data_IF_134855272962
#
_entry.id   IF_134855272962
#
_cell.length_a   1.000
_cell.length_b   1.000
_cell.length_c   1.000
_cell.angle_alpha   90.00
_cell.angle_beta   90.00
_cell.angle_gamma   90.00
#
_symmetry.space_group_name_H-M   'P 1'
#
loop_
_entity.id
_entity.type
_entity.pdbx_description
1 polymer ?
#
# COMPACT_ATOMS: atom_id res chain seq x y z
N UNK A 1 -0.17 -11.13 -17.27
CA UNK A 1 -0.78 -12.37 -17.09
C UNK A 1 -2.15 -12.43 -17.25
N UNK A 2 -2.78 -12.74 -18.33
CA UNK A 2 -4.88 -13.20 -18.01
C UNK A 2 -5.16 -14.17 -17.28
N UNK A 3 -5.98 -13.71 -16.63
CA UNK A 3 -6.60 -14.64 -15.43
C UNK A 3 -7.95 -15.36 -15.97
N UNK A 4 -7.55 -17.03 -16.05
CA UNK A 4 -8.98 -17.82 -16.79
C UNK A 4 -10.07 -17.02 -15.81
N UNK A 5 -11.13 -16.97 -17.18
CA UNK A 5 -12.76 -16.11 -16.47
C UNK A 5 -13.46 -17.14 -16.11
N UNK A 6 -13.23 -17.36 -14.36
CA UNK A 6 -14.02 -18.35 -13.70
C UNK A 6 -15.04 -17.67 -12.76
N UNK A 7 -15.66 -18.06 -11.56
CA UNK A 7 -16.62 -17.80 -10.71
C UNK A 7 -15.80 -17.47 -9.91
N UNK A 8 -14.87 -17.90 -9.50
CA UNK A 8 -13.83 -17.22 -8.73
C UNK A 8 -13.16 -15.87 -8.49
N UNK A 9 -12.70 -15.35 -10.30
CA UNK A 9 -12.48 -14.45 -10.28
C UNK A 9 -13.57 -13.33 -10.36
N UNK A 10 -14.70 -13.56 -11.06
CA UNK A 10 -15.59 -12.64 -11.17
C UNK A 10 -15.92 -12.32 -9.34
N UNK A 11 -16.23 -13.44 -8.51
CA UNK A 11 -16.03 -12.71 -6.83
C UNK A 11 -14.95 -11.64 -6.63
N UNK A 12 -13.70 -12.21 -6.78
CA UNK A 12 -13.01 -11.09 -6.84
C UNK A 12 -12.62 -9.87 -7.38
N UNK A 13 -13.30 -9.61 -8.32
CA UNK A 13 -13.66 -8.57 -9.14
C UNK A 13 -14.52 -7.54 -8.59
N UNK A 14 -16.26 -8.45 -8.10
CA UNK A 14 -16.56 -7.86 -7.67
C UNK A 14 -16.86 -7.26 -6.30
N UNK A 15 -16.03 -8.04 -5.43
CA UNK A 15 -15.39 -7.73 -4.20
C UNK A 15 -14.49 -6.51 -3.89
N UNK A 16 -13.65 -6.46 -4.90
CA UNK A 16 -13.07 -5.12 -5.05
C UNK A 16 -13.52 -3.78 -5.80
N UNK A 17 -14.21 -4.26 -6.81
CA UNK A 17 -15.42 -3.03 -7.10
C UNK A 17 -15.95 -2.50 -5.76
N UNK A 18 -16.74 -3.44 -4.98
CA UNK A 18 -17.46 -2.82 -3.85
C UNK A 18 -16.96 -2.32 -2.48
N UNK A 19 -15.86 -2.82 -2.36
CA UNK A 19 -14.89 -1.99 -1.81
C UNK A 19 -14.53 -0.76 -2.65
N UNK A 20 -14.23 -0.12 -3.76
CA UNK A 20 -13.42 1.16 -4.11
C UNK A 20 -14.65 1.82 -3.66
N UNK A 21 -16.22 1.27 -4.26
CA UNK A 21 -16.96 1.96 -3.88
C UNK A 21 -17.40 2.12 -2.12
N UNK A 22 -16.98 1.43 -1.30
CA UNK A 22 -17.45 1.55 -0.13
C UNK A 22 -16.24 2.37 0.40
N UNK A 23 -14.82 2.41 -0.03
CA UNK A 23 -13.91 3.51 0.39
C UNK A 23 -14.17 4.91 -0.44
N UNK A 24 -14.91 5.15 -1.80
CA UNK A 24 -15.23 6.38 -1.70
C UNK A 24 -16.20 7.02 -1.37
N UNK A 25 -17.68 6.46 -1.52
CA UNK A 25 -18.85 6.90 -1.22
C UNK A 25 -19.29 6.48 0.60
N UNK A 26 -18.35 5.75 1.18
CA UNK A 26 -18.75 5.52 2.87
C UNK A 26 -18.95 6.73 4.01
N UNK A 27 -20.19 6.67 4.86
CA UNK A 27 -20.77 5.53 5.24
C UNK A 27 -21.98 5.25 3.91
N UNK A 28 -22.22 4.48 3.48
CA UNK A 28 -22.72 3.21 2.48
C UNK A 28 -24.08 2.56 2.54
N UNK A 29 -24.80 1.95 2.68
CA UNK A 29 -25.53 0.97 2.24
C UNK A 29 -25.57 -0.35 1.75
N UNK A 30 -26.09 -1.39 1.85
CA UNK A 30 -25.76 -2.12 1.01
C UNK A 30 -26.76 -2.06 -0.26
N UNK A 31 -27.66 -1.40 -0.33
CA UNK A 31 -28.80 -0.93 -1.34
C UNK A 31 -27.98 -0.36 -2.07
N UNK A 32 -27.50 1.07 -1.96
CA UNK A 32 -26.72 1.39 -2.81
C UNK A 32 -25.76 1.34 -3.09
N UNK A 33 -24.79 0.56 -2.60
CA UNK A 33 -23.69 -0.25 -3.37
C UNK A 33 -24.40 -1.13 -4.50
N UNK A 34 -25.44 -1.98 -4.26
CA UNK A 34 -25.87 -2.81 -5.31
C UNK A 34 -26.43 -1.93 -6.39
N UNK A 35 -27.48 -0.90 -6.07
CA UNK A 35 -27.78 0.56 -7.16
C UNK A 35 -26.49 0.84 -7.98
N UNK A 36 -25.71 1.27 -7.57
CA UNK A 36 -24.45 1.77 -8.05
C UNK A 36 -23.91 1.35 -9.15
N UNK A 37 -23.45 0.07 -8.24
CA UNK A 37 -22.43 -0.92 -9.43
C UNK A 37 -23.45 -1.75 -10.28
N UNK A 38 -24.57 -2.28 -10.24
CA UNK A 38 -25.34 -2.95 -11.16
C UNK A 38 -24.96 -4.26 -10.51
N UNK A 39 -24.50 -4.76 -9.33
CA UNK A 39 -24.38 -6.19 -8.34
C UNK A 39 -25.87 -6.13 -8.29
N UNK A 40 -25.86 -7.64 -8.15
CA UNK A 40 -27.46 -8.49 -7.60
C UNK A 40 -27.34 -7.95 -5.72
N UNK A 41 -28.29 -7.71 -4.96
CA UNK A 41 -28.24 -7.47 -3.51
C UNK A 41 -27.26 -8.95 -3.03
N UNK A 42 -27.52 -9.79 -3.72
CA UNK A 42 -27.26 -10.91 -2.68
C UNK A 42 -25.77 -11.43 -3.06
N UNK A 43 -24.89 -10.54 -4.26
CA UNK A 43 -23.96 -10.93 -4.52
C UNK A 43 -23.17 -9.35 -3.37
N UNK A 44 -23.70 -8.41 -3.55
CA UNK A 44 -23.12 -7.82 -2.71
C UNK A 44 -23.07 -7.96 -0.83
N UNK A 45 -24.28 -8.43 -0.36
CA UNK A 45 -24.14 -8.95 0.66
C UNK A 45 -23.00 -9.78 1.18
N UNK A 46 -22.75 -11.27 0.18
CA UNK A 46 -21.94 -12.15 0.36
C UNK A 46 -20.33 -11.33 0.47
N UNK A 47 -20.45 -10.16 -0.02
CA UNK A 47 -19.27 -9.77 -0.57
C UNK A 47 -18.79 -8.45 0.57
N UNK A 48 -19.79 -8.29 1.17
CA UNK A 48 -19.35 -7.52 2.25
C UNK A 48 -19.13 -7.69 3.23
N UNK A 49 -19.56 -8.96 4.11
CA UNK A 49 -19.54 -10.32 4.80
C UNK A 49 -18.35 -10.50 5.12
N UNK A 50 -17.82 -10.80 3.99
CA UNK A 50 -16.06 -11.31 3.30
C UNK A 50 -15.21 -10.13 4.01
N UNK A 51 -15.60 -8.89 3.21
CA UNK A 51 -14.99 -7.40 3.65
C UNK A 51 -15.09 -7.46 5.34
N UNK A 52 -15.98 -7.33 5.83
CA UNK A 52 -16.50 -7.67 7.29
C UNK A 52 -15.64 -8.79 8.16
N UNK A 53 -15.79 -9.91 7.61
CA UNK A 53 -14.70 -10.93 8.39
C UNK A 53 -13.46 -10.42 8.11
N UNK A 54 -12.67 -10.14 6.94
CA UNK A 54 -11.35 -9.71 6.75
C UNK A 54 -10.63 -8.09 7.81
N UNK A 55 -12.03 -7.30 8.22
CA UNK A 55 -12.13 -6.16 9.30
C UNK A 55 -11.48 -5.30 7.77
N UNK A 56 -12.00 -5.13 6.53
CA UNK A 56 -12.05 -3.96 5.91
C UNK A 56 -12.26 -2.91 6.05
N UNK A 57 -13.80 -3.26 6.07
CA UNK A 57 -14.80 -2.13 6.38
C UNK A 57 -15.78 -2.62 7.59
N UNK A 58 -16.45 -1.47 7.98
CA UNK A 58 -17.32 -2.04 9.43
C UNK A 58 -18.26 -0.83 9.75
N UNK A 59 -19.74 -1.36 10.05
CA UNK A 59 -20.38 -0.73 10.15
C UNK A 59 -20.62 0.26 10.94
N UNK A 60 -21.53 1.74 10.31
CA UNK A 60 -21.04 2.93 10.90
C UNK A 60 -22.05 3.37 12.00
N UNK A 61 -21.79 3.11 13.06
CA UNK A 61 -22.41 3.94 14.16
C UNK A 61 -23.12 5.26 13.74
N UNK A 62 -24.22 5.16 13.48
CA UNK A 62 -25.33 6.53 13.01
C UNK A 62 -26.02 6.47 14.30
N UNK A 63 -26.10 8.07 15.39
CA UNK A 63 -26.64 8.18 15.90
C UNK A 63 -28.59 8.22 15.96
N UNK A 64 -29.34 8.72 16.80
CA UNK A 64 -30.21 8.64 17.52
C UNK A 64 -31.59 8.43 16.17
N UNK A 65 -32.53 7.54 16.49
CA UNK A 65 -33.32 6.84 15.39
C UNK A 65 -35.16 8.19 15.72
N UNK A 66 -35.61 8.69 14.30
CA UNK A 66 -37.07 9.16 14.51
C UNK A 66 -37.63 8.53 13.96
N UNK A 67 -37.83 7.24 13.38
CA UNK A 67 -38.88 5.57 12.84
C UNK A 67 -37.99 5.35 11.68
N UNK A 68 -38.52 4.06 11.59
CA UNK A 68 -38.58 3.08 10.59
C UNK A 68 -37.04 1.99 10.94
N UNK A 69 -36.91 1.02 10.21
CA UNK A 69 -35.41 0.38 10.10
C UNK A 69 -34.67 1.02 8.96
N UNK A 70 -33.72 1.78 9.65
CA UNK A 70 -32.51 2.71 9.35
C UNK A 70 -31.59 1.69 8.65
N UNK A 71 -31.13 1.48 7.30
CA UNK A 71 -30.09 0.54 6.53
C UNK A 71 -29.00 0.74 7.48
N UNK A 72 -28.53 -0.22 8.02
CA UNK A 72 -26.97 -0.36 8.34
C UNK A 72 -25.70 0.53 7.39
N UNK A 73 -24.85 0.82 7.64
CA UNK A 73 -24.23 1.77 6.58
C UNK A 73 -23.27 0.87 6.70
N UNK A 74 -22.19 0.82 6.30
CA UNK A 74 -20.92 0.43 5.55
C UNK A 74 -19.83 1.45 5.55
N UNK A 75 -18.63 1.13 6.15
CA UNK A 75 -17.55 2.31 5.94
C UNK A 75 -16.55 1.78 5.91
N UNK A 76 -15.56 2.07 5.09
CA UNK A 76 -13.98 1.65 5.32
C UNK A 76 -13.14 1.98 6.45
N UNK A 77 -12.51 0.60 6.69
CA UNK A 77 -11.40 0.49 8.27
C UNK A 77 -10.31 1.03 7.78
N UNK A 78 -9.78 2.36 7.47
CA UNK A 78 -8.32 2.31 6.66
C UNK A 78 -7.35 2.46 8.34
N UNK A 79 -7.33 1.68 9.37
CA UNK A 79 -6.95 1.48 10.43
C UNK A 79 -6.75 -0.04 10.83
N UNK A 80 -7.53 -0.74 10.03
CA UNK A 80 -7.67 -1.92 10.29
C UNK A 80 -6.36 -3.06 9.89
N UNK A 81 -5.26 -2.51 9.25
CA UNK A 81 -4.15 -3.06 9.13
C UNK A 81 -3.20 -1.97 8.65
N UNK A 82 -1.87 -2.08 8.94
CA UNK A 82 -0.86 -0.96 8.29
C UNK A 82 0.15 -1.93 7.48
N UNK A 83 1.10 -0.78 6.44
CA UNK A 83 2.45 -1.29 5.71
C UNK A 83 3.92 -0.44 6.29
N UNK A 84 4.70 -1.06 6.28
CA UNK A 84 6.00 -0.29 6.59
C UNK A 84 6.23 0.31 5.19
N UNK A 85 6.51 1.45 4.97
CA UNK A 85 7.07 2.66 3.64
C UNK A 85 8.61 2.10 4.07
N UNK A 86 9.45 1.96 3.29
CA UNK A 86 10.95 2.57 3.27
C UNK A 86 11.19 2.91 2.27
N UNK A 87 11.88 4.67 2.35
CA UNK A 87 12.54 4.92 0.84
C UNK A 87 13.93 5.14 1.26
N UNK A 88 14.59 4.32 0.45
CA UNK A 88 15.94 4.82 -0.29
C UNK A 88 16.22 6.07 -0.59
N UNK A 89 17.23 7.08 -0.06
CA UNK A 89 17.50 8.26 -1.06
C UNK A 89 19.50 8.04 -0.51
N UNK A 90 20.18 9.60 -1.35
CA UNK A 90 21.06 9.39 -1.62
C UNK A 90 21.69 9.86 0.22
N UNK A 91 21.07 10.70 0.87
CA UNK A 91 21.62 10.73 2.22
C UNK A 91 20.77 10.47 3.06
N UNK A 92 19.57 9.55 3.24
CA UNK A 92 18.96 8.86 4.46
C UNK A 92 18.17 7.75 3.96
N UNK A 93 17.53 6.99 4.57
CA UNK A 93 16.61 6.09 4.96
C UNK A 93 15.31 6.56 5.64
N UNK A 94 13.89 7.09 5.07
CA UNK A 94 13.30 7.46 5.87
C UNK A 94 11.99 5.93 6.13
N UNK A 95 11.95 5.51 7.21
CA UNK A 95 11.14 4.60 7.55
C UNK A 95 9.55 5.34 7.74
N UNK A 96 8.34 5.08 7.80
CA UNK A 96 6.91 5.10 8.30
C UNK A 96 5.81 4.30 8.30
N UNK A 97 4.94 4.09 8.98
CA UNK A 97 4.07 3.21 9.85
C UNK A 97 3.01 3.94 8.43
N UNK A 98 1.94 3.25 7.70
CA UNK A 98 1.50 3.82 7.16
C UNK A 98 -0.55 2.85 7.36
N UNK A 99 -1.20 3.75 7.40
CA UNK A 99 -2.56 2.82 7.21
C UNK A 99 -3.20 2.44 6.07
N UNK A 100 -4.27 1.92 5.37
CA UNK A 100 -4.63 1.52 4.63
C UNK A 100 -5.39 2.69 3.49
N UNK A 101 -4.71 3.80 3.85
CA UNK A 101 -5.23 4.98 3.14
C UNK A 101 -4.00 5.98 2.83
N UNK A 102 -2.66 5.20 3.40
CA UNK A 102 -1.34 5.52 2.82
C UNK A 102 -1.20 6.91 3.73
N UNK A 103 -1.83 6.99 5.18
CA UNK A 103 -1.89 8.39 6.23
C UNK A 103 -0.54 7.63 7.04
N UNK A 104 0.44 8.17 7.33
CA UNK A 104 1.48 7.99 7.92
C UNK A 104 1.49 8.52 9.83
N UNK A 105 1.37 7.07 10.26
CA UNK A 105 1.40 7.29 11.70
C UNK A 105 2.60 8.14 12.34
N UNK A 106 3.56 7.37 11.95
CA UNK A 106 4.69 7.24 12.59
C UNK A 106 5.96 7.32 11.63
N UNK A 107 6.95 8.30 11.68
CA UNK A 107 8.32 7.84 10.64
C UNK A 107 9.28 8.00 11.89
N UNK A 108 10.41 7.55 10.94
CA UNK A 108 11.52 7.81 11.25
C UNK A 108 12.78 8.03 9.94
N UNK A 109 13.75 8.84 10.44
CA UNK A 109 14.71 9.22 9.21
C UNK A 109 15.93 8.74 9.69
N UNK A 110 16.81 7.94 8.93
CA UNK A 110 18.36 7.06 9.24
C UNK A 110 18.92 8.01 8.07
N UNK A 111 19.94 8.88 8.36
CA UNK A 111 20.86 9.76 7.68
C UNK A 111 21.98 9.03 7.61
N UNK A 112 22.34 8.81 6.27
CA UNK A 112 23.26 7.58 5.55
C UNK A 112 24.64 8.82 5.65
N UNK A 113 25.43 8.53 6.13
CA UNK A 113 27.03 9.32 5.69
C UNK A 113 27.81 8.40 5.09
N UNK A 114 28.66 8.55 3.82
CA UNK A 114 29.68 7.91 3.05
C UNK A 114 29.07 6.11 3.50
N UNK A 115 27.81 5.63 3.62
CA UNK A 115 27.39 4.16 3.48
C UNK A 115 27.49 3.88 1.62
N UNK A 116 28.44 3.26 1.14
CA UNK A 116 27.66 2.57 -0.18
C UNK A 116 27.83 1.21 0.12
N UNK A 117 27.38 0.54 -1.25
CA UNK A 117 27.49 -1.15 -1.61
C UNK A 117 26.99 -1.97 0.00
N UNK A 118 27.74 -2.48 0.47
CA UNK A 118 27.40 -3.81 1.77
C UNK A 118 26.97 -3.25 2.53
N UNK A 119 27.58 -1.64 2.85
CA UNK A 119 27.55 -1.25 4.34
C UNK A 119 26.54 -0.12 4.37
N UNK A 120 25.95 -0.01 2.94
CA UNK A 120 24.60 0.80 3.36
C UNK A 120 23.53 -0.93 3.16
N UNK A 121 23.65 -1.54 2.62
CA UNK A 121 22.83 -2.28 3.15
C UNK A 121 22.48 -3.06 4.25
N UNK A 122 23.88 -3.15 4.95
CA UNK A 122 23.56 -3.49 6.41
C UNK A 122 23.34 -2.56 7.04
N UNK A 123 23.36 -1.54 7.34
CA UNK A 123 23.02 -0.30 7.27
C UNK A 123 20.98 -0.47 7.03
N UNK A 124 20.73 -0.28 6.52
CA UNK A 124 19.42 -0.01 5.80
C UNK A 124 18.97 -1.71 6.51
N UNK A 125 19.73 -2.62 6.84
CA UNK A 125 18.29 -3.90 7.30
C UNK A 125 18.57 -3.37 8.55
N UNK A 126 19.72 -2.99 9.33
CA UNK A 126 19.62 -2.20 10.58
C UNK A 126 18.72 -1.68 11.22
N UNK A 127 18.23 -0.26 10.20
CA UNK A 127 17.07 0.96 10.34
C UNK A 127 16.02 0.01 10.33
N UNK A 128 15.48 -0.67 9.79
CA UNK A 128 14.56 -1.80 9.58
C UNK A 128 14.05 -2.41 10.70
N UNK A 129 15.24 -2.97 11.43
CA UNK A 129 15.17 -3.81 12.70
C UNK A 129 14.74 -2.67 13.51
N UNK A 130 15.23 -1.86 13.83
CA UNK A 130 15.16 -0.73 14.78
C UNK A 130 13.63 -0.16 14.76
N UNK A 131 13.47 0.21 13.59
CA UNK A 131 11.89 0.57 13.44
C UNK A 131 11.06 -0.34 14.07
N UNK A 132 11.33 -1.67 13.56
CA UNK A 132 10.12 -2.97 13.95
C UNK A 132 10.42 -3.03 15.15
N UNK A 133 10.85 -2.88 16.30
CA UNK A 133 11.47 -3.00 17.50
C UNK A 133 10.74 -2.12 18.39
N UNK A 134 10.30 -1.59 18.34
CA UNK A 134 9.05 -0.93 18.32
C UNK A 134 7.56 -1.41 18.84
N UNK A 135 7.74 -2.29 17.81
CA UNK A 135 6.55 -3.16 17.87
C UNK A 135 6.42 -4.56 18.57
N UNK A 136 5.30 -4.64 18.95
CA UNK A 136 4.94 -6.00 20.18
C UNK A 136 4.16 -6.78 19.38
N UNK A 137 3.79 -6.38 18.17
CA UNK A 137 2.73 -7.30 17.55
C UNK A 137 3.04 -6.60 15.77
N UNK A 138 3.31 -7.56 15.22
CA UNK A 138 3.26 -7.40 13.62
C UNK A 138 2.34 -8.10 13.24
N UNK A 139 0.99 -8.51 13.85
CA UNK A 139 -0.14 -9.55 12.85
C UNK A 139 -0.76 -8.60 11.92
N UNK A 140 -0.81 -7.41 12.16
CA UNK A 140 -1.72 -6.36 11.44
C UNK A 140 -0.83 -5.50 10.38
N UNK A 141 0.35 -6.03 10.00
CA UNK A 141 1.15 -5.37 9.33
C UNK A 141 0.99 -6.15 7.48
N UNK A 142 0.73 -5.82 6.71
CA UNK A 142 1.16 -6.42 5.58
C UNK A 142 2.11 -6.79 4.71
N UNK A 143 3.33 -5.91 5.24
CA UNK A 143 4.75 -6.17 4.97
C UNK A 143 5.51 -4.86 4.55
N UNK A 144 6.44 -4.85 4.20
CA UNK A 144 7.74 -3.78 3.48
C UNK A 144 7.07 -3.04 2.31
N UNK A 145 7.08 -1.94 2.03
CA UNK A 145 6.88 -1.78 0.86
C UNK A 145 8.57 -0.96 0.49
N UNK A 146 9.71 -1.20 0.01
CA UNK A 146 10.63 -0.35 -0.64
C UNK A 146 10.36 0.44 -1.87
N UNK A 147 11.15 2.12 -1.76
CA UNK A 147 10.84 2.52 -2.56
C UNK A 147 12.91 2.99 -2.77
N UNK A 148 13.58 2.61 -3.96
CA UNK A 148 15.02 2.97 -4.11
C UNK A 148 15.18 3.92 -5.55
N UNK A 149 15.76 4.77 -5.58
CA UNK A 149 16.44 5.16 -7.22
C UNK A 149 17.31 4.27 -7.71
N UNK A 150 17.32 3.97 -8.75
CA UNK A 150 18.21 3.45 -9.62
C UNK A 150 17.23 2.32 -10.89
N UNK A 151 18.46 1.15 -11.43
CA UNK A 151 17.77 0.26 -12.12
C UNK A 151 16.73 -0.68 -11.07
N UNK A 152 15.71 -0.97 -11.71
CA UNK A 152 14.74 -2.14 -10.62
C UNK A 152 14.42 -3.10 -11.34
N UNK A 153 14.43 -4.58 -11.01
CA UNK A 153 13.01 -5.52 -11.33
C UNK A 153 12.62 -5.31 -10.38
N UNK A 154 10.95 -5.07 -10.46
CA UNK A 154 10.07 -4.97 -9.53
C UNK A 154 9.47 -6.39 -9.47
N UNK A 155 9.61 -7.31 -10.55
CA UNK A 155 9.33 -8.43 -10.16
C UNK A 155 9.88 -9.22 -9.13
N UNK A 156 11.19 -9.66 -9.47
CA UNK A 156 12.10 -9.98 -8.68
C UNK A 156 12.80 -9.40 -7.13
N UNK A 157 12.27 -7.65 -7.06
CA UNK A 157 12.60 -7.30 -5.88
C UNK A 157 13.98 -6.87 -6.05
N UNK A 158 14.98 -6.71 -7.10
CA UNK A 158 16.13 -6.84 -7.09
C UNK A 158 16.85 -5.10 -7.60
N UNK A 159 18.14 -4.53 -7.11
CA UNK A 159 18.52 -3.44 -7.72
C UNK A 159 19.43 -4.03 -8.52
N UNK A 160 19.12 -3.82 -9.77
CA UNK A 160 20.33 -4.05 -11.07
C UNK A 160 21.24 -3.29 -11.01
N UNK A 161 21.20 -1.86 -10.55
CA UNK A 161 21.83 -0.67 -10.89
C UNK A 161 21.76 0.39 -10.19
N UNK A 162 22.46 1.03 -9.06
CA UNK A 162 22.83 2.11 -8.67
C UNK A 162 24.09 2.70 -8.63
N UNK A 163 24.37 3.45 -9.03
CA UNK A 163 26.02 3.95 -9.47
C UNK A 163 26.38 4.60 -8.24
N UNK A 164 25.50 6.11 -7.60
CA UNK A 164 25.48 6.37 -6.65
C UNK A 164 25.69 5.90 -5.04
N UNK A 165 24.47 5.08 -5.40
CA UNK A 165 24.91 4.02 -3.91
C UNK A 165 25.97 2.72 -3.73
N UNK A 166 26.67 2.80 -5.26
CA UNK A 166 27.58 1.38 -5.53
C UNK A 166 26.53 0.23 -5.43
N UNK A 167 25.44 0.15 -5.43
CA UNK A 167 24.72 -1.14 -5.56
C UNK A 167 24.90 -1.59 -7.05
N UNK A 168 24.55 -3.13 -7.09
CA UNK A 168 24.86 -3.96 -7.80
C UNK A 168 24.29 -5.41 -7.62
N UNK A 169 23.65 -5.76 -8.47
CA UNK A 169 22.67 -7.10 -8.48
C UNK A 169 22.16 -7.49 -6.66
N UNK A 170 21.52 -6.51 -6.32
CA UNK A 170 21.25 -6.79 -5.16
C UNK A 170 19.85 -7.47 -4.92
N UNK A 171 19.68 -8.24 -3.96
CA UNK A 171 17.87 -9.23 -4.19
C UNK A 171 17.87 -8.82 -2.96
N UNK A 172 17.29 -7.23 -3.03
CA UNK A 172 17.06 -6.69 -1.56
C UNK A 172 15.66 -6.95 -0.89
N UNK A 173 14.42 -7.58 -1.79
CA UNK A 173 13.59 -8.40 -1.49
C UNK A 173 13.63 -9.79 -0.46
N UNK A 174 14.56 -10.40 -1.16
CA UNK A 174 14.62 -11.83 -1.18
C UNK A 174 15.71 -11.56 0.70
N UNK A 175 16.68 -10.52 0.94
CA UNK A 175 16.71 -10.59 1.60
C UNK A 175 16.33 -9.65 2.72
N UNK A 176 15.41 -8.53 2.79
CA UNK A 176 14.44 -8.21 3.39
C UNK A 176 13.35 -9.08 4.31
N UNK A 177 13.20 -10.55 3.12
CA UNK A 177 11.74 -11.40 3.93
C UNK A 177 12.02 -12.09 4.29
N UNK A 178 13.38 -12.67 4.53
CA UNK A 178 14.42 -13.72 4.83
C UNK A 178 14.71 -13.22 5.99
N UNK A 179 15.40 -11.53 6.42
CA UNK A 179 15.72 -11.70 7.84
C UNK A 179 14.38 -11.13 9.03
N UNK A 180 13.44 -10.73 7.92
CA UNK A 180 12.05 -9.67 9.04
C UNK A 180 10.51 -10.99 9.29
N UNK A 181 10.47 -12.00 8.15
CA UNK A 181 9.68 -12.45 7.47
C UNK A 181 8.29 -12.15 7.05
N UNK A 182 8.43 -10.66 6.99
CA UNK A 182 7.58 -9.71 6.30
C UNK A 182 7.19 -9.88 5.00
N UNK A 183 6.48 -9.64 4.09
CA UNK A 183 6.13 -9.51 2.71
C UNK A 183 7.01 -8.32 2.30
N UNK A 184 7.19 -8.74 1.27
CA UNK A 184 8.20 -7.65 0.64
C UNK A 184 7.68 -7.37 -0.73
N UNK A 185 7.86 -5.74 -1.14
CA UNK A 185 7.73 -5.04 -2.58
C UNK A 185 9.14 -3.95 -2.57
N UNK A 186 9.54 -3.83 -3.86
CA UNK A 186 9.97 -2.80 -4.29
C UNK A 186 10.27 -2.32 -5.69
N UNK A 187 9.85 -0.96 -5.47
CA UNK A 187 9.27 0.02 -6.74
C UNK A 187 10.38 0.74 -6.38
N UNK A 188 10.43 1.31 -7.79
CA UNK A 188 11.35 2.34 -8.45
C UNK A 188 10.39 3.78 -7.87
N UNK A 189 11.47 4.94 -7.39
CA UNK A 189 11.15 6.21 -6.54
C UNK A 189 10.32 7.03 -7.60
N UNK A 190 10.71 6.80 -8.99
CA UNK A 190 9.68 7.90 -9.81
C UNK A 190 8.00 7.60 -9.85
N UNK A 191 7.95 5.73 -10.45
CA UNK A 191 7.37 4.98 -10.61
C UNK A 191 6.33 5.42 -9.33
N UNK A 192 6.81 4.93 -8.25
CA UNK A 192 6.25 5.24 -6.70
C UNK A 192 5.56 6.60 -6.23
N UNK A 193 6.24 7.61 -6.59
CA UNK A 193 5.84 9.14 -6.59
C UNK A 193 4.86 9.23 -7.41
N UNK A 194 4.59 9.09 -8.68
CA UNK A 194 3.97 9.09 -9.41
C UNK A 194 2.20 8.31 -9.74
N UNK A 195 2.22 7.14 -8.79
CA UNK A 195 1.54 6.56 -8.22
C UNK A 195 0.85 7.04 -7.02
N UNK A 196 1.61 7.30 -6.48
CA UNK A 196 1.07 8.05 -5.04
C UNK A 196 0.45 9.54 -5.40
N UNK A 197 0.58 10.28 -6.48
CA UNK A 197 0.23 11.26 -6.69
C UNK A 197 -0.84 11.00 -7.15
N UNK A 198 -1.01 9.78 -8.28
CA UNK A 198 -2.06 9.52 -9.14
C UNK A 198 -3.32 9.08 -8.03
N UNK A 199 -2.77 8.15 -6.32
CA UNK A 199 -3.89 7.59 -6.22
C UNK A 199 -4.41 8.37 -4.35
N UNK A 200 -3.31 9.03 -4.29
CA UNK A 200 -3.57 9.71 -2.71
C UNK A 200 -3.67 11.31 -2.91
N UNK A 201 -2.68 11.63 -4.01
CA UNK A 201 -2.36 13.39 -4.24
C UNK A 201 -3.26 14.44 -5.24
N UNK A 202 -2.77 15.24 -5.83
CA UNK A 202 -3.51 16.41 -6.04
C UNK A 202 -4.24 16.46 -7.38
N UNK A 203 -3.65 14.70 -8.65
CA UNK A 203 -3.74 14.12 -9.70
C UNK A 203 -4.76 13.52 -9.84
N UNK A 204 -5.75 13.12 -8.68
CA UNK A 204 -6.56 11.50 -8.49
C UNK A 204 -7.69 11.99 -9.79
N UNK A 205 -8.29 12.73 -10.40
CA UNK A 205 -8.85 13.31 -11.36
C UNK A 205 -8.45 13.16 -13.15
N UNK A 206 -7.21 13.29 -12.78
CA UNK A 206 -7.16 12.91 -14.53
C UNK A 206 -6.60 11.36 -14.43
N UNK A 207 -7.42 10.81 -15.91
CA UNK A 207 -6.82 9.59 -16.10
C UNK A 207 -5.44 9.54 -16.42
N UNK A 208 -4.73 9.58 -17.30
CA UNK A 208 -3.23 9.60 -17.72
C UNK A 208 -2.54 10.94 -16.55
N UNK A 209 -1.20 9.74 -16.22
CA UNK A 209 -0.34 11.18 -15.55
C UNK A 209 0.93 10.63 -15.93
N UNK A 210 1.98 11.47 -16.18
CA UNK A 210 3.68 11.78 -16.14
C UNK A 210 3.99 12.69 -15.24
N UNK A 211 5.09 11.53 -14.23
CA UNK A 211 5.53 12.33 -13.48
C UNK A 211 7.17 12.54 -13.37
N UNK A 212 7.56 13.75 -13.83
CA UNK A 212 8.95 14.03 -13.79
C UNK A 212 9.59 14.41 -12.62
N UNK A 213 10.75 13.69 -12.03
CA UNK A 213 11.31 14.12 -11.05
C UNK A 213 12.81 15.00 -11.41
N UNK A 214 12.74 16.09 -11.52
CA UNK A 214 14.36 16.90 -12.13
C UNK A 214 15.16 16.56 -9.65
N UNK A 215 16.10 16.49 -9.87
CA UNK A 215 16.90 16.54 -8.83
C UNK A 215 18.23 16.42 -8.92
N UNK A 216 18.62 15.25 -8.00
CA UNK A 216 19.89 14.53 -8.13
C UNK A 216 20.24 13.43 -9.29
N UNK A 217 18.77 13.38 -10.31
CA UNK A 217 18.78 13.11 -11.34
C UNK A 217 17.62 13.09 -11.62
N UNK A 218 17.63 13.04 -12.77
CA UNK A 218 16.22 12.91 -14.35
C UNK A 218 15.46 11.58 -13.72
N UNK A 219 14.15 11.12 -13.47
CA UNK A 219 12.96 10.18 -13.48
C UNK A 219 11.63 10.52 -14.00
N UNK A 220 10.94 9.06 -14.31
CA UNK A 220 9.91 9.48 -15.41
C UNK A 220 8.70 8.21 -14.63
N UNK A 221 7.66 8.59 -14.26
CA UNK A 221 6.47 7.60 -13.79
C UNK A 221 5.28 7.54 -14.47
#
# INVERSE_FOLDING_TARGET
MQRTGNLKLIQELNRSIILKTIRHYGPISRSEIAKRNKISPTTVTAAVRKLLQQGLVREASVGASSGGRKPILIQFSPESRFIIGVAIANSSIKIAEMNLEAKSRKQKVFPIYNLTGELLIDYFLKSIGQFLEEYSDLTKCIGISIVSPGIIDVDKGIIYENTKLKLKDIPLKEMVEKKFKLKTWLENDANAIALAEKQFGAYKKFKNLVYITIGDGLGAG
#
